data_IF_181955733325
#
_entry.id   IF_181955733325
#
_cell.length_a   1.000
_cell.length_b   1.000
_cell.length_c   1.000
_cell.angle_alpha   90.00
_cell.angle_beta   90.00
_cell.angle_gamma   90.00
#
_symmetry.space_group_name_H-M   'P 1'
#
loop_
_entity.id
_entity.type
_entity.pdbx_description
1 polymer ?
#
# COMPACT_ATOMS: atom_id res chain seq x y z
N UNK A 1 2.68 25.11 -5.44
CA UNK A 1 1.16 24.36 -5.06
C UNK A 1 0.58 23.83 -6.03
N UNK A 2 0.67 24.33 -7.44
CA UNK A 2 0.50 23.39 -8.41
C UNK A 2 0.49 22.26 -8.51
N UNK A 3 1.87 21.01 -8.19
CA UNK A 3 2.24 19.83 -8.02
C UNK A 3 1.09 19.25 -7.49
N UNK A 4 0.94 19.50 -6.36
CA UNK A 4 0.18 19.24 -4.77
C UNK A 4 -1.10 18.94 -5.27
N UNK A 5 -1.54 20.12 -6.06
CA UNK A 5 -3.29 20.33 -6.46
C UNK A 5 -3.09 18.92 -7.50
N UNK A 6 -2.21 18.82 -8.37
CA UNK A 6 -2.48 17.59 -9.05
C UNK A 6 -2.18 16.70 -9.14
N UNK A 7 -1.72 16.06 -7.56
CA UNK A 7 -1.34 14.82 -7.06
C UNK A 7 -3.03 14.83 -6.44
N UNK A 8 -3.34 15.71 -5.44
CA UNK A 8 -4.64 15.36 -5.15
C UNK A 8 -5.70 15.15 -6.13
N UNK A 9 -5.69 15.80 -6.73
CA UNK A 9 -6.64 15.37 -8.53
C UNK A 9 -6.68 13.78 -8.92
N UNK A 10 -5.43 13.74 -8.64
CA UNK A 10 -4.87 12.20 -9.74
C UNK A 10 -5.62 11.61 -8.14
N UNK A 11 -5.77 11.72 -7.00
CA UNK A 11 -5.64 10.77 -5.77
C UNK A 11 -7.52 10.25 -5.95
N UNK A 12 -8.06 12.10 -6.13
CA UNK A 12 -9.09 11.82 -5.80
C UNK A 12 -10.09 10.76 -7.31
N UNK A 13 -9.23 11.21 -8.46
CA UNK A 13 -9.88 10.40 -9.33
C UNK A 13 -9.37 8.88 -9.18
N UNK A 14 -8.74 8.24 -8.55
CA UNK A 14 -8.44 6.93 -8.15
C UNK A 14 -9.35 6.80 -6.89
N UNK A 15 -10.69 7.06 -6.77
CA UNK A 15 -11.60 6.54 -5.37
C UNK A 15 -10.71 6.78 -3.93
N UNK A 16 -9.93 7.10 -3.94
CA UNK A 16 -9.49 7.29 -2.67
C UNK A 16 -9.69 8.51 -1.64
N UNK A 17 -10.01 7.64 -0.24
CA UNK A 17 -11.10 8.92 0.67
C UNK A 17 -10.05 10.32 0.78
N UNK A 18 -11.20 11.85 1.32
CA UNK A 18 -10.65 12.67 1.41
C UNK A 18 -9.53 12.88 2.52
N UNK A 19 -10.24 12.45 3.77
CA UNK A 19 -9.51 12.12 4.97
C UNK A 19 -7.84 11.71 4.73
N UNK A 20 -8.03 10.41 3.52
CA UNK A 20 -6.64 9.94 3.29
C UNK A 20 -5.79 10.75 2.82
N UNK A 21 -6.37 11.35 1.62
CA UNK A 21 -5.61 11.96 0.81
C UNK A 21 -5.02 13.61 1.62
N UNK A 22 -5.61 14.11 2.43
CA UNK A 22 -5.04 14.75 3.57
C UNK A 22 -4.16 14.56 4.27
N UNK A 23 -4.31 13.36 5.02
CA UNK A 23 -3.01 12.99 5.63
C UNK A 23 -1.96 12.64 4.84
N UNK A 24 -1.76 11.97 3.85
CA UNK A 24 -1.04 11.68 2.75
C UNK A 24 -0.36 13.45 2.23
N UNK A 25 -0.55 14.38 2.08
CA UNK A 25 -0.52 15.57 1.40
C UNK A 25 0.68 16.37 2.62
N UNK A 26 -0.02 16.28 3.97
CA UNK A 26 0.97 17.04 4.57
C UNK A 26 2.46 16.84 4.87
N UNK A 27 2.63 15.70 5.51
CA UNK A 27 4.34 14.98 4.79
C UNK A 27 4.79 15.60 3.96
N UNK A 28 4.16 15.05 2.70
CA UNK A 28 4.67 15.82 1.34
C UNK A 28 5.00 16.96 1.20
N UNK A 29 4.03 17.93 1.53
CA UNK A 29 4.39 19.33 1.65
C UNK A 29 5.32 19.69 2.60
N UNK A 30 5.78 18.84 3.77
CA UNK A 30 6.11 19.44 4.63
C UNK A 30 8.08 19.06 3.96
N UNK A 31 8.25 17.95 3.47
CA UNK A 31 9.18 17.66 3.01
C UNK A 31 9.98 17.74 2.12
N UNK A 32 9.10 18.83 1.10
CA UNK A 32 8.63 19.31 -0.20
C UNK A 32 9.45 20.84 0.19
N UNK A 33 9.30 21.46 1.00
CA UNK A 33 9.78 22.70 1.83
C UNK A 33 10.84 22.22 2.65
N UNK A 34 11.42 21.04 3.05
CA UNK A 34 12.36 21.64 4.23
C UNK A 34 13.95 20.39 3.42
N UNK A 35 13.21 19.49 2.90
CA UNK A 35 14.61 19.22 1.67
C UNK A 35 15.10 20.35 1.54
N UNK A 36 16.45 21.07 1.83
CA UNK A 36 17.41 21.49 0.34
C UNK A 36 17.53 21.06 -0.40
N UNK A 37 17.33 21.25 -1.57
CA UNK A 37 17.41 20.43 -3.17
C UNK A 37 18.79 19.60 -2.86
N UNK A 38 19.08 18.44 -2.62
CA UNK A 38 20.05 17.71 -3.11
C UNK A 38 20.53 18.34 -4.63
N UNK A 39 21.97 18.51 -4.01
CA UNK A 39 22.83 19.68 -5.05
C UNK A 39 22.78 18.83 -6.53
N UNK A 40 22.48 17.26 -6.76
CA UNK A 40 23.06 16.74 -7.87
C UNK A 40 21.74 16.54 -8.59
N UNK A 41 20.38 16.62 -8.26
CA UNK A 41 18.93 15.56 -8.86
C UNK A 41 18.15 17.14 -9.07
N UNK A 42 17.80 16.48 -10.45
CA UNK A 42 16.45 17.97 -11.06
C UNK A 42 15.35 17.63 -9.84
N UNK A 43 15.04 18.97 -9.32
CA UNK A 43 13.70 19.37 -8.69
C UNK A 43 12.30 18.45 -9.27
N UNK A 44 12.15 17.90 -9.98
CA UNK A 44 11.23 16.76 -10.63
C UNK A 44 11.48 15.62 -10.19
N UNK A 45 12.60 15.38 -10.17
CA UNK A 45 13.10 13.78 -9.67
C UNK A 45 12.97 13.53 -8.25
N UNK A 46 13.55 14.84 -7.45
CA UNK A 46 13.03 14.99 -6.19
C UNK A 46 11.65 15.07 -5.77
N UNK A 47 10.60 15.58 -6.45
CA UNK A 47 9.44 15.43 -5.62
C UNK A 47 8.64 13.83 -6.11
N UNK A 48 9.28 13.44 -7.26
CA UNK A 48 8.32 11.91 -7.64
C UNK A 48 9.04 11.14 -6.32
N UNK A 49 10.57 11.19 -6.17
CA UNK A 49 10.86 10.77 -4.65
C UNK A 49 10.09 10.83 -3.63
N UNK A 50 10.21 12.00 -3.23
CA UNK A 50 9.38 12.57 -1.98
C UNK A 50 8.03 11.57 -2.20
N UNK A 51 7.52 11.72 -2.87
CA UNK A 51 5.74 10.97 -3.32
C UNK A 51 6.30 9.76 -3.03
N UNK A 52 6.77 9.36 -3.82
CA UNK A 52 7.07 7.55 -3.48
C UNK A 52 7.27 6.83 -2.16
N UNK A 53 8.35 7.77 -1.58
CA UNK A 53 8.70 7.23 -0.11
C UNK A 53 7.52 7.46 0.50
N UNK A 54 6.20 8.83 0.58
CA UNK A 54 5.75 8.51 1.10
C UNK A 54 4.52 7.85 1.11
N UNK A 55 4.50 7.48 -0.17
CA UNK A 55 3.36 6.28 -1.11
C UNK A 55 3.56 4.95 0.20
N UNK A 56 4.84 4.28 0.13
CA UNK A 56 5.41 3.39 0.65
C UNK A 56 5.12 3.07 2.15
N UNK A 57 5.51 4.59 2.80
CA UNK A 57 4.94 4.41 4.09
C UNK A 57 3.50 4.40 4.59
N UNK A 58 2.67 4.94 3.72
CA UNK A 58 1.28 4.95 3.48
C UNK A 58 0.68 3.44 3.10
N UNK A 59 1.41 2.36 2.45
CA UNK A 59 1.21 1.10 1.93
C UNK A 59 1.45 0.28 3.27
N UNK A 60 2.80 0.18 3.40
CA UNK A 60 3.71 -0.38 4.57
C UNK A 60 5.00 -0.40 4.35
N UNK A 61 5.87 -0.60 4.62
CA UNK A 61 7.00 -0.24 4.50
C UNK A 61 7.85 -1.92 4.06
N UNK A 62 7.31 -2.58 4.98
CA UNK A 62 7.74 -4.18 5.04
C UNK A 62 6.53 -5.31 4.65
N UNK A 63 6.63 -5.89 3.98
CA UNK A 63 6.07 -6.94 3.54
C UNK A 63 6.63 -8.14 4.56
N UNK A 64 4.88 -8.53 4.97
CA UNK A 64 4.86 -9.92 6.13
C UNK A 64 4.69 -10.97 5.44
N UNK A 65 4.68 -12.15 5.39
CA UNK A 65 3.71 -13.57 5.21
C UNK A 65 3.18 -13.97 6.01
N UNK A 66 2.38 -14.28 5.84
CA UNK A 66 1.15 -15.21 6.91
C UNK A 66 2.17 -15.78 7.57
N UNK A 67 1.39 -15.66 8.93
CA UNK A 67 1.89 -16.84 10.36
C UNK A 67 1.03 -17.79 10.56
N UNK A 68 1.76 -18.88 10.18
CA UNK A 68 1.20 -20.20 10.40
C UNK A 68 1.46 -20.25 11.82
N UNK A 69 0.31 -21.27 12.68
CA UNK A 69 0.39 -21.72 13.52
C UNK A 69 1.69 -22.70 14.06
N UNK A 70 1.95 -22.43 15.65
CA UNK A 70 2.95 -23.89 15.96
C UNK A 70 2.52 -25.00 15.90
N UNK A 71 1.35 -25.18 15.77
CA UNK A 71 0.76 -26.53 15.89
C UNK A 71 -0.21 -26.63 15.12
N UNK A 72 -0.50 -27.46 13.52
CA UNK A 72 -1.82 -27.38 12.91
C UNK A 72 -2.65 -28.03 13.74
N UNK A 73 -3.96 -27.79 13.21
CA UNK A 73 -4.18 -26.83 11.63
C UNK A 73 -4.47 -25.58 12.06
N UNK A 74 -3.75 -24.29 10.97
CA UNK A 74 -3.85 -23.03 10.50
C UNK A 74 -5.13 -22.81 10.60
N UNK A 75 -5.86 -21.87 10.80
CA UNK A 75 -7.19 -21.65 10.46
C UNK A 75 -7.34 -20.33 10.30
N UNK A 76 -7.39 -19.82 8.75
CA UNK A 76 -7.47 -18.38 8.57
C UNK A 76 -9.41 -18.28 7.88
N UNK A 77 -9.59 -16.96 8.48
CA UNK A 77 -10.86 -16.88 8.50
C UNK A 77 -10.98 -15.32 7.01
N UNK A 78 -12.05 -15.42 6.54
CA UNK A 78 -11.72 -14.77 5.71
C UNK A 78 -13.12 -13.69 5.90
N UNK A 79 -12.80 -12.70 5.77
CA UNK A 79 -14.05 -11.19 5.87
C UNK A 79 -13.86 -10.50 4.98
N UNK A 80 -15.15 -9.60 4.79
CA UNK A 80 -14.84 -8.20 3.53
C UNK A 80 -16.61 -8.91 2.91
N UNK A 81 -16.45 -7.12 2.18
CA UNK A 81 -17.83 -6.77 1.99
C UNK A 81 -18.10 -7.68 1.05
N UNK A 82 -19.60 -7.49 0.56
CA UNK A 82 -19.72 -8.29 -0.75
C UNK A 82 -19.74 -8.38 -1.43
N UNK A 83 -19.01 -9.46 -2.88
CA UNK A 83 -18.19 -8.55 -4.04
C UNK A 83 -16.52 -8.62 -3.87
N UNK A 84 -16.48 -8.67 -2.83
CA UNK A 84 -15.16 -8.53 -2.20
C UNK A 84 -13.56 -9.10 -3.12
N UNK A 85 -14.15 -10.39 -3.34
CA UNK A 85 -13.55 -11.33 -4.00
C UNK A 85 -12.82 -12.53 -2.98
N UNK A 86 -13.23 -12.41 -1.86
CA UNK A 86 -13.36 -13.59 -0.84
C UNK A 86 -13.00 -15.06 -1.45
N UNK A 87 -14.37 -15.58 -2.38
CA UNK A 87 -14.04 -16.89 -2.45
C UNK A 87 -12.94 -17.11 -3.39
N UNK A 88 -12.42 -15.90 -4.38
CA UNK A 88 -11.43 -16.23 -5.27
C UNK A 88 -10.17 -16.00 -4.72
N UNK A 89 -10.15 -15.08 -3.57
CA UNK A 89 -8.71 -15.04 -3.09
C UNK A 89 -8.84 -16.35 -2.38
N UNK A 90 -9.59 -16.85 -1.10
CA UNK A 90 -9.72 -18.15 -0.78
C UNK A 90 -8.97 -18.89 -1.53
N UNK A 91 -8.89 -19.41 -2.81
CA UNK A 91 -8.59 -20.54 -3.83
C UNK A 91 -7.46 -20.22 -4.63
N UNK A 92 -7.07 -19.08 -4.52
CA UNK A 92 -5.66 -18.35 -4.55
C UNK A 92 -4.50 -18.40 -3.87
N UNK A 93 -4.98 -18.09 -2.27
CA UNK A 93 -4.27 -18.56 -1.55
C UNK A 93 -3.66 -19.98 -1.25
N UNK A 94 -5.32 -20.59 -1.44
CA UNK A 94 -5.20 -22.25 -1.48
C UNK A 94 -3.88 -22.63 -2.21
N UNK A 95 -3.79 -22.36 -3.57
CA UNK A 95 -2.99 -22.75 -4.44
C UNK A 95 -1.19 -22.60 -4.01
N UNK A 96 -1.40 -20.84 -3.65
CA UNK A 96 0.06 -20.36 -3.44
C UNK A 96 0.48 -21.24 -2.19
N UNK A 97 -0.67 -21.47 -0.83
CA UNK A 97 0.05 -22.80 0.19
C UNK A 97 0.60 -24.43 -0.48
N UNK A 98 -0.39 -24.57 -1.14
CA UNK A 98 0.02 -26.02 -2.01
C UNK A 98 1.17 -25.76 -2.33
N UNK A 99 1.40 -24.96 -3.43
CA UNK A 99 2.88 -24.92 -4.35
C UNK A 99 3.64 -24.75 -3.23
N UNK A 100 3.36 -24.07 -2.23
CA UNK A 100 4.95 -23.83 -1.11
C UNK A 100 5.17 -25.29 0.21
N UNK A 101 4.52 -26.33 0.07
CA UNK A 101 4.56 -27.91 0.46
C UNK A 101 2.97 -27.74 1.48
N UNK A 102 1.78 -27.10 1.67
CA UNK A 102 1.29 -27.19 3.14
C UNK A 102 -0.07 -27.30 1.94
N UNK A 103 -0.56 -28.47 3.59
CA UNK A 103 -2.41 -29.33 3.26
C UNK A 103 -2.87 -28.05 3.47
N UNK A 104 -3.61 -27.71 2.31
CA UNK A 104 -4.94 -26.88 2.95
C UNK A 104 -6.38 -27.90 2.60
N UNK A 105 -7.07 -27.04 3.48
CA UNK A 105 -8.57 -27.85 3.26
C UNK A 105 -9.75 -26.27 3.05
N UNK A 106 -10.91 -26.12 2.53
CA UNK A 106 -11.32 -25.06 2.11
C UNK A 106 -12.49 -25.00 2.67
#
# INVERSE_FOLDING_TARGET
DEALREIRVALIEADVSLPVIKDFLAPVREKAVGQEVLKSLTPGHQMVKIVNDELTVLIGDAFTDIQFAAKPPTIILMAGLQGSGKTTTVGKLAKRFKEKGKNCLL
#
